data_IF_558851987221
#
_entry.id   IF_558851987221
#
_cell.length_a   1.000
_cell.length_b   1.000
_cell.length_c   1.000
_cell.angle_alpha   90.00
_cell.angle_beta   90.00
_cell.angle_gamma   90.00
#
_symmetry.space_group_name_H-M   'P 1'
#
loop_
_entity.id
_entity.type
_entity.pdbx_description
1 polymer ?
#
# COMPACT_ATOMS: atom_id res chain seq x y z
N UNK A 1 -8.40 10.13 4.17
CA UNK A 1 -8.68 9.16 2.67
C UNK A 1 -8.41 7.60 3.35
N UNK A 2 -9.13 6.87 3.28
CA UNK A 2 -9.26 5.55 3.28
C UNK A 2 -9.08 4.71 2.24
N UNK A 3 -8.35 5.25 0.77
CA UNK A 3 -8.40 5.01 -0.76
C UNK A 3 -6.63 3.69 0.15
N UNK A 4 -6.09 4.30 0.56
CA UNK A 4 -4.58 3.92 0.80
C UNK A 4 -5.07 2.02 1.49
N UNK A 5 -5.57 2.66 2.72
CA UNK A 5 -5.79 1.57 3.38
C UNK A 5 -6.41 0.11 2.82
N UNK A 6 -7.39 0.65 1.88
CA UNK A 6 -8.03 -0.09 0.75
C UNK A 6 -7.29 -0.92 0.05
N UNK A 7 -6.31 0.04 -0.52
CA UNK A 7 -5.63 -0.32 -1.83
C UNK A 7 -4.75 -1.57 -1.25
N UNK A 8 -3.80 -1.12 -0.13
CA UNK A 8 -3.01 -2.12 0.83
C UNK A 8 -3.66 -3.82 1.40
N UNK A 9 -4.99 -3.11 1.31
CA UNK A 9 -5.62 -4.33 2.30
C UNK A 9 -6.52 -5.40 0.97
N UNK A 10 -5.97 -4.94 -0.42
CA UNK A 10 -6.50 -5.78 -1.93
C UNK A 10 -5.09 -6.28 -2.11
N UNK A 11 -4.36 -5.70 -1.90
CA UNK A 11 -2.84 -5.73 -2.17
C UNK A 11 -2.75 -7.37 -1.51
N UNK A 12 -3.01 -7.23 -0.04
CA UNK A 12 -2.75 -8.42 0.47
C UNK A 12 -3.59 -9.87 0.46
N UNK A 13 -4.23 -9.41 -0.46
CA UNK A 13 -5.31 -10.83 -0.57
C UNK A 13 -4.74 -11.39 -1.67
N UNK A 14 -4.08 -12.67 -1.22
CA UNK A 14 -2.94 -13.64 -1.98
C UNK A 14 -4.16 -14.37 -2.92
N UNK A 15 -5.78 -15.02 -2.79
CA UNK A 15 -6.63 -15.35 -3.33
C UNK A 15 -7.11 -14.79 -4.23
N UNK A 16 -6.70 -13.54 -4.98
CA UNK A 16 -7.67 -12.86 -5.86
C UNK A 16 -6.26 -12.02 -6.49
N UNK A 17 -5.59 -12.72 -7.36
CA UNK A 17 -3.96 -12.19 -8.31
C UNK A 17 -4.07 -10.75 -8.69
N UNK A 18 -5.55 -10.24 -9.70
CA UNK A 18 -5.91 -10.06 -10.32
C UNK A 18 -6.07 -8.14 -9.71
N UNK A 19 -6.71 -8.99 -8.57
CA UNK A 19 -7.43 -7.39 -7.70
C UNK A 19 -5.77 -6.80 -6.60
N UNK A 20 -4.94 -7.98 -6.39
CA UNK A 20 -3.40 -7.38 -5.98
C UNK A 20 -2.79 -6.86 -6.68
N UNK A 21 -2.24 -6.80 -8.23
CA UNK A 21 -2.16 -6.50 -9.31
C UNK A 21 -2.41 -5.05 -9.65
N UNK A 22 -3.51 -4.87 -9.78
CA UNK A 22 -4.21 -3.75 -9.78
C UNK A 22 -4.43 -2.95 -8.70
N UNK A 23 -4.50 -3.58 -7.48
CA UNK A 23 -3.96 -2.40 -6.17
C UNK A 23 -2.34 -2.06 -6.25
N UNK A 24 -1.56 -3.24 -6.69
CA UNK A 24 -0.03 -2.17 -6.37
C UNK A 24 -0.09 -1.52 -7.67
N UNK A 25 0.12 -1.61 -8.83
CA UNK A 25 -0.53 -0.58 -9.95
C UNK A 25 -0.94 0.59 -9.21
N UNK A 26 -1.99 0.52 -8.75
CA UNK A 26 -2.53 2.11 -8.23
C UNK A 26 -1.92 3.01 -7.04
N UNK A 27 -1.51 1.83 -6.41
CA UNK A 27 -0.61 2.30 -5.04
C UNK A 27 0.47 2.74 -5.36
N UNK A 28 1.34 2.06 -6.45
CA UNK A 28 2.41 2.55 -6.61
C UNK A 28 2.33 4.39 -7.56
N UNK A 29 1.09 4.41 -8.69
CA UNK A 29 0.76 5.65 -8.52
C UNK A 29 0.59 6.49 -7.48
N UNK A 30 -0.12 6.41 -6.33
CA UNK A 30 -0.23 7.21 -4.99
C UNK A 30 1.16 7.61 -4.49
N UNK A 31 1.81 6.33 -4.36
CA UNK A 31 3.22 6.97 -3.53
C UNK A 31 4.06 7.86 -4.66
N UNK A 32 4.11 7.80 -5.59
CA UNK A 32 4.72 8.04 -6.76
C UNK A 32 4.26 10.08 -7.13
N UNK A 33 3.32 9.34 -6.82
CA UNK A 33 2.58 11.18 -7.01
C UNK A 33 2.43 12.00 -5.61
N UNK A 34 2.30 11.58 -4.46
CA UNK A 34 2.02 12.33 -3.11
C UNK A 34 3.32 12.31 -2.44
N UNK A 35 3.99 12.86 -2.07
CA UNK A 35 5.33 12.30 -0.76
C UNK A 35 4.22 12.03 0.91
N UNK A 36 3.30 12.49 0.58
CA UNK A 36 2.49 12.03 2.18
C UNK A 36 2.64 10.96 2.44
N UNK A 37 1.55 10.25 1.11
CA UNK A 37 1.23 9.48 0.96
C UNK A 37 2.45 7.95 0.82
N UNK A 38 3.39 8.52 0.27
CA UNK A 38 4.34 7.81 0.08
C UNK A 38 5.35 7.21 1.44
N UNK A 39 5.60 8.00 2.07
CA UNK A 39 5.78 8.38 4.10
C UNK A 39 4.78 7.26 4.29
N UNK A 40 3.76 7.40 4.48
CA UNK A 40 2.75 6.94 5.46
C UNK A 40 3.15 5.41 5.43
N UNK A 41 2.81 5.09 3.67
CA UNK A 41 2.73 3.57 2.99
C UNK A 41 4.00 2.73 3.10
N UNK A 42 5.57 3.43 3.47
CA UNK A 42 6.95 2.84 3.91
C UNK A 42 7.09 3.15 5.27
N UNK A 43 5.89 3.49 6.10
CA UNK A 43 6.10 3.83 7.57
C UNK A 43 4.65 2.01 7.79
N UNK A 44 4.58 1.71 7.05
CA UNK A 44 3.23 0.79 7.32
C UNK A 44 4.01 -0.26 6.49
N UNK A 45 4.73 -0.41 5.69
CA UNK A 45 5.24 -1.40 5.05
C UNK A 45 6.83 -1.64 5.60
N UNK A 46 7.24 -0.78 6.07
CA UNK A 46 8.37 -1.30 6.43
C UNK A 46 9.54 -0.64 5.35
N UNK A 47 10.84 -0.44 5.74
CA UNK A 47 11.75 0.05 5.03
C UNK A 47 11.91 -1.33 3.69
N UNK A 48 12.37 -2.27 4.08
CA UNK A 48 13.02 -3.61 3.25
C UNK A 48 11.56 -4.03 2.18
N UNK A 49 10.47 -3.94 3.02
CA UNK A 49 9.65 -4.23 2.49
C UNK A 49 8.80 -3.61 1.12
N UNK A 50 8.87 -1.89 1.44
CA UNK A 50 8.55 -0.81 0.47
C UNK A 50 9.31 -0.94 -0.76
N UNK A 51 10.62 -0.70 -0.59
CA UNK A 51 11.80 -0.76 -1.49
C UNK A 51 11.66 -2.13 -2.85
N UNK A 52 11.56 -3.33 -1.99
CA UNK A 52 10.64 -5.15 -3.02
C UNK A 52 9.84 -4.26 -3.90
N UNK A 53 8.65 -3.55 -3.02
CA UNK A 53 7.71 -2.67 -3.77
C UNK A 53 7.75 -1.79 -5.12
N UNK A 54 8.97 -0.74 -4.97
CA UNK A 54 8.76 0.00 -5.34
C UNK A 54 9.78 -0.57 -6.41
N UNK A 55 10.87 -1.51 -6.87
CA UNK A 55 11.58 -2.28 -7.60
C UNK A 55 10.79 -3.14 -9.35
N UNK A 56 9.49 -3.43 -8.21
CA UNK A 56 8.86 -4.61 -9.63
C UNK A 56 7.12 -4.64 -9.14
N UNK A 57 6.69 -3.39 -8.90
CA UNK A 57 5.29 -3.52 -8.61
C UNK A 57 4.51 -4.54 -9.14
N UNK A 58 4.78 -4.43 -10.37
CA UNK A 58 4.08 -5.42 -11.70
C UNK A 58 4.08 -6.94 -11.00
N UNK A 59 5.51 -7.59 -10.43
CA UNK A 59 5.46 -8.34 -9.28
C UNK A 59 5.38 -9.02 -8.34
N UNK A 60 5.59 -8.07 -7.24
CA UNK A 60 4.87 -8.39 -6.21
C UNK A 60 3.82 -9.00 -5.82
N UNK A 61 2.91 -9.29 -6.09
CA UNK A 61 1.82 -10.09 -5.91
C UNK A 61 1.81 -11.52 -6.29
N UNK A 62 2.90 -11.89 -7.20
CA UNK A 62 2.89 -13.15 -7.02
C UNK A 62 4.29 -13.79 -5.98
N UNK A 63 5.43 -13.00 -5.36
CA UNK A 63 5.99 -13.06 -4.46
C UNK A 63 5.84 -12.83 -2.69
N UNK A 64 4.40 -12.51 -2.47
CA UNK A 64 4.30 -11.70 -1.80
C UNK A 64 4.15 -12.89 -0.39
N UNK A 65 5.17 -13.20 0.47
CA UNK A 65 4.45 -14.31 1.57
C UNK A 65 3.73 -13.94 2.36
N UNK A 66 3.07 -15.29 2.95
CA UNK A 66 1.99 -15.26 3.99
C UNK A 66 1.91 -14.59 5.08
N UNK A 67 3.26 -14.05 5.70
CA UNK A 67 3.17 -12.74 6.77
C UNK A 67 3.25 -11.41 5.86
N UNK A 68 4.05 -11.36 4.57
CA UNK A 68 3.57 -9.85 3.93
C UNK A 68 1.98 -9.45 3.18
N UNK A 69 1.54 -10.43 3.11
CA UNK A 69 -0.11 -10.74 3.35
C UNK A 69 -0.71 -10.42 4.45
N UNK A 70 -0.44 -10.45 5.20
CA UNK A 70 -0.92 -10.64 6.60
C UNK A 70 -0.73 -9.21 7.16
N UNK A 71 0.56 -8.81 7.25
CA UNK A 71 1.06 -7.13 7.06
C UNK A 71 0.32 -6.74 6.63
N UNK A 72 -0.53 -6.30 4.99
CA UNK A 72 -0.91 -6.17 4.67
C UNK A 72 -2.35 -5.82 4.50
N UNK A 73 -3.10 -7.07 4.84
CA UNK A 73 -4.76 -7.46 5.14
C UNK A 73 -4.73 -6.47 6.50
N UNK A 74 -3.58 -6.47 8.01
CA UNK A 74 -4.20 -5.98 9.03
C UNK A 74 -3.83 -4.76 9.05
N UNK A 75 -3.29 -3.80 7.80
CA UNK A 75 -2.78 -2.75 8.35
C UNK A 75 -4.07 -1.76 8.76
N UNK A 76 -3.08 -0.13 9.44
CA UNK A 76 -4.02 0.51 9.86
C UNK A 76 -3.70 2.05 9.86
N UNK A 77 -3.37 1.79 8.43
CA UNK A 77 -2.77 2.93 7.76
C UNK A 77 -4.05 3.80 7.84
N UNK A 78 -4.57 5.21 8.53
CA UNK A 78 -4.79 6.54 8.26
C UNK A 78 -4.74 7.48 8.17
N UNK A 79 -4.81 7.71 6.65
CA UNK A 79 -3.97 9.32 6.32
C UNK A 79 -5.73 10.53 6.53
N UNK A 80 -5.65 11.22 7.27
CA UNK A 80 -6.38 12.18 7.50
C UNK A 80 -6.74 12.81 6.23
N UNK A 81 -8.00 12.80 5.97
CA UNK A 81 -8.17 13.87 5.15
C UNK A 81 -7.80 15.62 6.13
N UNK A 82 -7.53 16.34 4.97
CA UNK A 82 -7.01 17.88 5.78
C UNK A 82 -8.55 18.46 6.65
N UNK A 83 -8.57 18.07 7.85
CA UNK A 83 -9.63 18.99 8.91
C UNK A 83 -8.41 19.81 9.31
N UNK A 84 -7.68 20.82 9.17
CA UNK A 84 -7.33 21.98 9.86
C UNK A 84 -7.55 23.41 9.04
N UNK A 85 -8.46 23.55 9.06
CA UNK A 85 -8.99 25.37 9.07
C UNK A 85 -9.89 25.69 9.92
N UNK A 86 -8.77 25.39 11.49
CA UNK A 86 -8.75 26.39 12.89
C UNK A 86 -8.57 27.68 12.37
N UNK A 87 -9.15 28.52 12.10
CA UNK A 87 -9.09 30.11 12.01
C UNK A 87 -9.27 30.71 13.20
#
# INVERSE_FOLDING_TARGET
>A
LRVVHGLLFALGNANHPDSQRQAAITLEFFVRSFPFVNDKVKEALGETFYEEFLKNPDDLYVKLTSIQADVLSSNKINIPGDTEVQE
#
